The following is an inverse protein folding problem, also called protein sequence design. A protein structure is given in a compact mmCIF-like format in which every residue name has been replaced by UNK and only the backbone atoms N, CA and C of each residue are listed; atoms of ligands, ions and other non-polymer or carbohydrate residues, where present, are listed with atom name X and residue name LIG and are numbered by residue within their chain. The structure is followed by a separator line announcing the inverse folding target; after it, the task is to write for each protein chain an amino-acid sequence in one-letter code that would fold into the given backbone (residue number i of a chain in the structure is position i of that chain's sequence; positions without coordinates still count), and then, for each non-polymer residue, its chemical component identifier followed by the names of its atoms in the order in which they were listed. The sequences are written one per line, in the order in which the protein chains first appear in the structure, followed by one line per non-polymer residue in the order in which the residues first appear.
data_IF_695246120420
#
_entry.id   IF_695246120420
#
_cell.length_a   1.000
_cell.length_b   1.000
_cell.length_c   1.000
_cell.angle_alpha   90.00
_cell.angle_beta   90.00
_cell.angle_gamma   90.00
#
_symmetry.space_group_name_H-M   'P 1'
#
loop_
_entity.id
_entity.type
_entity.pdbx_description
1 polymer ?
#
# COMPACT_ATOMS: atom_id res chain seq x y z
N UNK A 1 -2.18 22.87 38.79
CA UNK A 1 -2.26 22.08 37.94
C UNK A 1 -2.16 22.59 36.34
N UNK A 2 -1.72 21.73 35.39
CA UNK A 2 -1.11 22.63 34.10
C UNK A 2 -2.78 21.63 33.33
N UNK A 3 -3.69 22.31 32.73
CA UNK A 3 -4.14 21.44 31.96
C UNK A 3 -3.59 20.85 30.84
N UNK A 4 -4.02 19.58 30.19
CA UNK A 4 -3.74 18.53 29.42
C UNK A 4 -5.51 18.24 28.72
N UNK A 5 -4.15 18.48 27.59
CA UNK A 5 -5.54 18.25 26.51
C UNK A 5 -5.71 16.70 26.53
N UNK A 6 -6.93 16.33 26.42
CA UNK A 6 -7.41 15.06 26.19
C UNK A 6 -6.56 14.16 25.07
N UNK A 7 -6.60 12.89 25.34
CA UNK A 7 -5.70 12.18 24.26
C UNK A 7 -6.39 12.17 22.80
N UNK A 8 -7.46 12.00 22.26
CA UNK A 8 -8.63 11.84 21.52
C UNK A 8 -8.66 13.23 20.57
N UNK A 9 -8.25 14.49 21.39
CA UNK A 9 -8.24 15.70 20.84
C UNK A 9 -6.70 15.91 20.53
N UNK A 10 -5.59 15.30 21.37
CA UNK A 10 -4.18 15.47 20.76
C UNK A 10 -3.93 14.46 19.37
N UNK A 11 -5.03 13.26 18.87
CA UNK A 11 -4.83 12.28 17.79
C UNK A 11 -5.11 13.03 17.10
N UNK A 12 -6.48 13.85 17.20
CA UNK A 12 -7.59 14.55 16.05
C UNK A 12 -6.77 15.73 15.52
N UNK A 13 -5.85 16.38 16.12
CA UNK A 13 -4.49 17.29 15.69
C UNK A 13 -3.66 16.71 15.29
N UNK A 14 -3.17 15.99 15.24
CA UNK A 14 -1.72 15.29 14.87
C UNK A 14 -2.37 14.81 13.56
N UNK A 15 -3.72 13.86 13.51
CA UNK A 15 -4.35 13.22 11.92
C UNK A 15 -4.81 14.62 11.40
N UNK A 16 -5.18 15.85 11.45
CA UNK A 16 -5.02 17.16 10.48
C UNK A 16 -3.87 17.89 10.40
N UNK A 17 -2.57 18.01 11.06
CA UNK A 17 -1.34 17.94 10.91
C UNK A 17 -0.50 16.77 9.78
N UNK A 18 -1.18 16.16 9.76
CA UNK A 18 -0.35 15.03 8.89
C UNK A 18 -1.56 14.28 7.62
N UNK A 19 -2.17 14.83 7.32
CA UNK A 19 -3.78 14.55 6.80
C UNK A 19 -2.81 15.40 5.15
N UNK A 20 -2.96 14.37 4.36
CA UNK A 20 -2.10 14.35 2.72
C UNK A 20 -3.02 15.82 2.07
N UNK A 21 -4.21 15.87 2.33
CA UNK A 21 -5.57 16.50 1.82
C UNK A 21 -6.78 15.91 0.60
N UNK A 22 -5.50 14.81 0.13
CA UNK A 22 -5.93 13.53 -0.67
C UNK A 22 -6.79 12.62 0.29
N UNK A 23 -8.20 12.69 0.09
CA UNK A 23 -8.68 11.37 0.66
C UNK A 23 -8.54 10.47 -0.79
N UNK A 24 -8.47 8.99 -0.27
CA UNK A 24 -8.29 8.01 -1.51
C UNK A 24 -9.92 7.67 -2.18
N UNK A 25 -11.01 8.57 -1.44
CA UNK A 25 -12.13 8.82 -2.18
C UNK A 25 -11.89 10.02 -2.98
N UNK A 26 -11.66 9.93 -4.35
CA UNK A 26 -12.13 11.30 -5.68
C UNK A 26 -13.56 11.72 -4.93
N UNK A 27 -14.01 12.14 -4.39
CA UNK A 27 -14.89 13.20 -4.05
C UNK A 27 -15.03 14.21 -4.98
N UNK A 28 -14.84 13.82 -6.23
CA UNK A 28 -15.02 14.88 -7.83
C UNK A 28 -14.98 13.66 -8.89
N UNK A 29 -15.96 13.26 -9.77
CA UNK A 29 -15.88 13.46 -10.75
C UNK A 29 -14.66 14.76 -11.71
N UNK A 30 -13.62 14.05 -12.05
CA UNK A 30 -13.08 14.35 -13.92
C UNK A 30 -14.24 13.38 -14.11
N UNK A 31 -14.76 14.43 -14.96
CA UNK A 31 -16.25 13.95 -16.18
C UNK A 31 -15.71 12.63 -17.30
N UNK A 32 -14.34 12.50 -16.85
CA UNK A 32 -13.96 11.12 -17.93
C UNK A 32 -12.06 10.84 -16.82
N UNK A 33 -12.79 9.73 -16.58
CA UNK A 33 -11.40 8.71 -15.75
C UNK A 33 -10.99 7.79 -16.29
N UNK A 34 -11.46 7.84 -17.80
CA UNK A 34 -10.61 7.30 -18.81
C UNK A 34 -9.75 8.03 -19.67
N UNK A 35 -9.73 9.90 -19.85
CA UNK A 35 -9.41 10.51 -20.85
C UNK A 35 -7.85 10.99 -19.98
N UNK A 36 -7.59 10.26 -19.36
CA UNK A 36 -6.12 9.85 -19.02
C UNK A 36 -5.70 9.11 -18.66
N UNK A 37 -5.18 8.04 -19.34
CA UNK A 37 -4.36 6.79 -18.80
C UNK A 37 -3.55 6.71 -17.62
N UNK A 38 -2.65 8.09 -17.75
CA UNK A 38 -1.84 8.71 -16.70
C UNK A 38 -2.98 9.45 -15.53
N UNK A 39 -3.74 8.13 -15.31
CA UNK A 39 -4.59 8.38 -14.18
C UNK A 39 -3.62 8.22 -12.17
N UNK A 40 -2.95 9.59 -12.37
CA UNK A 40 -1.78 9.44 -11.53
C UNK A 40 -2.37 9.04 -9.76
N UNK A 41 -3.67 9.01 -9.55
CA UNK A 41 -3.84 9.09 -8.31
C UNK A 41 -3.54 8.61 -6.88
N UNK A 42 -2.69 7.30 -7.70
CA UNK A 42 -2.50 6.95 -6.57
C UNK A 42 -0.45 7.24 -6.76
N UNK A 43 0.04 7.88 -7.89
CA UNK A 43 1.15 8.43 -7.65
C UNK A 43 1.27 9.97 -7.05
N UNK A 44 0.14 10.25 -7.11
CA UNK A 44 0.13 11.54 -6.71
C UNK A 44 -0.40 11.32 -4.68
N UNK A 45 -0.92 10.50 -4.53
CA UNK A 45 -1.39 10.24 -3.30
C UNK A 45 -0.26 9.58 -2.67
N UNK A 46 0.93 8.93 -3.15
CA UNK A 46 2.02 8.66 -2.64
C UNK A 46 3.24 10.03 -2.72
N UNK A 47 2.84 10.84 -3.46
CA UNK A 47 3.94 11.50 -3.22
C UNK A 47 3.60 13.07 -2.29
N UNK A 48 2.11 13.02 -1.80
CA UNK A 48 1.69 14.26 -0.77
C UNK A 48 1.93 13.55 0.39
N UNK A 49 1.87 11.91 0.33
CA UNK A 49 1.83 11.59 1.95
C UNK A 49 3.68 11.34 1.88
N UNK A 50 4.51 11.03 0.97
CA UNK A 50 6.18 11.26 1.24
C UNK A 50 5.96 13.11 1.55
N UNK A 51 5.60 14.16 0.84
CA UNK A 51 5.96 15.45 1.60
C UNK A 51 5.80 15.49 3.31
N UNK A 52 4.14 15.11 3.35
CA UNK A 52 3.88 15.54 4.65
C UNK A 52 4.87 14.68 5.58
N UNK A 53 5.76 13.84 5.25
CA UNK A 53 6.61 12.24 5.50
C UNK A 53 7.71 13.37 7.17
N UNK A 54 7.91 14.82 6.39
CA UNK A 54 8.82 15.65 7.14
C UNK A 54 7.79 15.77 8.59
N UNK A 55 6.52 16.61 8.65
CA UNK A 55 5.50 16.83 9.48
C UNK A 55 5.63 15.62 10.34
N UNK A 56 4.87 14.24 9.79
CA UNK A 56 4.95 12.96 10.94
C UNK A 56 6.11 13.15 11.41
N UNK A 57 7.56 12.58 10.79
CA UNK A 57 8.63 12.66 12.12
C UNK A 57 9.02 13.58 12.85
N UNK A 58 8.68 15.02 12.16
CA UNK A 58 8.74 15.83 13.23
C UNK A 58 7.89 15.91 14.67
N UNK A 59 6.57 15.48 14.64
CA UNK A 59 5.77 14.91 16.17
C UNK A 59 6.37 13.85 16.87
N UNK A 60 7.09 12.98 15.64
CA UNK A 60 7.79 12.25 16.57
C UNK A 60 8.73 12.45 17.56
N UNK A 61 9.26 13.84 17.86
CA UNK A 61 10.23 14.13 18.21
C UNK A 61 9.76 15.21 19.40
N UNK A 62 8.49 15.80 19.28
CA UNK A 62 8.20 16.43 20.16
C UNK A 62 8.05 16.07 22.17
N UNK A 63 7.85 14.56 22.03
CA UNK A 63 7.85 14.27 22.95
C UNK A 63 7.02 13.01 23.13
N UNK A 64 7.33 11.83 24.21
CA UNK A 64 6.87 10.55 23.73
C UNK A 64 5.68 10.27 24.05
N UNK A 65 4.61 10.99 24.47
CA UNK A 65 3.28 10.89 24.27
C UNK A 65 2.80 11.24 22.86
N UNK A 66 3.32 12.17 21.99
CA UNK A 66 3.19 12.31 20.57
C UNK A 66 4.03 11.57 19.83
N UNK A 67 5.38 11.02 20.13
CA UNK A 67 5.56 9.97 19.33
C UNK A 67 4.79 8.57 19.33
N UNK A 68 4.42 8.14 20.30
CA UNK A 68 3.18 7.07 20.24
C UNK A 68 1.46 7.34 19.50
N UNK A 69 1.17 8.35 19.17
CA UNK A 69 0.32 8.76 18.90
C UNK A 69 0.51 9.26 17.34
N UNK A 70 1.83 9.81 17.11
CA UNK A 70 2.28 9.90 15.69
C UNK A 70 2.19 8.96 15.17
N UNK A 71 2.71 7.70 15.49
CA UNK A 71 3.91 6.59 14.92
C UNK A 71 2.51 5.78 14.26
N UNK A 72 1.68 5.96 14.84
CA UNK A 72 0.10 5.28 14.09
C UNK A 72 -0.25 6.19 12.31
N UNK A 73 0.11 7.76 12.14
CA UNK A 73 -0.01 7.99 11.41
C UNK A 73 1.30 7.82 10.33
N UNK A 74 2.45 7.48 10.94
CA UNK A 74 3.85 7.30 10.04
C UNK A 74 4.07 6.21 9.27
N UNK A 75 3.01 5.04 9.74
CA UNK A 75 3.14 3.70 9.60
C UNK A 75 1.96 3.57 8.62
N UNK A 76 0.67 4.88 8.69
CA UNK A 76 -0.50 4.32 7.39
C UNK A 76 -0.04 4.44 6.40
N UNK A 77 1.20 4.86 5.42
CA UNK A 77 1.84 4.97 4.66
C UNK A 77 2.99 4.45 4.54
N UNK A 78 3.59 2.99 3.68
CA UNK A 78 4.75 2.61 3.81
C UNK A 78 4.69 2.63 2.32
N UNK A 79 5.63 2.76 1.67
CA UNK A 79 6.58 3.09 0.10
C UNK A 79 7.65 1.71 0.26
N UNK A 80 7.84 0.59 0.04
CA UNK A 80 9.08 -0.25 -0.27
C UNK A 80 9.40 -0.40 -1.57
N UNK A 81 10.93 0.46 -1.90
CA UNK A 81 11.58 0.65 -2.85
C UNK A 81 12.66 -0.11 -2.92
N UNK A 82 13.13 -0.80 -1.89
CA UNK A 82 14.33 -1.50 -1.79
C UNK A 82 14.48 -2.39 -0.60
N UNK A 83 14.92 -3.65 -0.70
CA UNK A 83 15.10 -5.00 -0.12
C UNK A 83 15.14 -4.64 1.87
N UNK A 84 16.41 -3.87 2.08
CA UNK A 84 16.28 -3.48 3.52
C UNK A 84 15.51 -2.18 4.29
N UNK A 85 14.38 -1.91 3.45
CA UNK A 85 13.22 -1.17 4.06
C UNK A 85 11.89 -2.23 4.59
N UNK A 86 12.18 -3.42 3.44
CA UNK A 86 11.02 -4.68 3.45
C UNK A 86 11.19 -5.32 4.43
N UNK A 87 12.47 -5.88 4.85
CA UNK A 87 12.85 -6.41 6.21
C UNK A 87 12.73 -5.48 7.09
N UNK A 88 13.35 -4.29 7.67
CA UNK A 88 13.44 -3.58 8.70
C UNK A 88 11.62 -3.03 8.88
N UNK A 89 10.19 -3.36 7.60
CA UNK A 89 8.96 -3.13 8.59
C UNK A 89 8.58 -4.74 8.95
N UNK A 90 9.21 -5.70 8.37
CA UNK A 90 8.94 -6.94 9.01
C UNK A 90 9.72 -6.96 10.22
N UNK A 91 10.36 -6.69 10.65
CA UNK A 91 11.05 -6.96 11.72
C UNK A 91 10.16 -6.12 12.76
N UNK A 92 10.27 -4.64 12.13
CA UNK A 92 9.70 -3.53 13.32
C UNK A 92 7.65 -4.19 13.33
N UNK A 93 6.89 -5.09 12.84
CA UNK A 93 6.15 -5.19 12.72
C UNK A 93 5.68 -6.40 13.93
N UNK A 94 6.77 -7.28 13.43
CA UNK A 94 7.35 -8.99 14.59
C UNK A 94 7.72 -8.05 16.17
N UNK A 95 8.42 -6.96 15.90
CA UNK A 95 8.52 -6.69 17.53
C UNK A 95 7.86 -6.18 18.23
N UNK A 96 7.03 -5.79 17.57
CA UNK A 96 5.62 -4.98 18.03
C UNK A 96 4.25 -5.95 18.32
N UNK A 97 4.57 -7.16 17.70
CA UNK A 97 2.77 -7.67 17.64
C UNK A 97 3.24 -8.24 19.21
N UNK A 98 3.91 -8.12 20.07
CA UNK A 98 4.29 -9.09 21.27
C UNK A 98 3.22 -7.87 21.88
N UNK A 99 2.90 -6.91 22.41
CA UNK A 99 2.38 -5.68 22.67
C UNK A 99 0.76 -5.71 22.65
N UNK A 100 -0.07 -5.59 23.51
CA UNK A 100 -1.86 -5.69 23.38
C UNK A 100 -2.18 -4.52 22.58
N UNK A 101 -1.61 -3.82 22.92
CA UNK A 101 -2.07 -2.41 22.10
C UNK A 101 -2.00 -2.40 20.20
N UNK A 102 -2.81 -1.68 19.74
CA UNK A 102 -2.98 -1.86 18.09
C UNK A 102 -1.27 -1.49 17.87
N UNK A 103 -0.75 -2.19 16.11
CA UNK A 103 0.99 -1.94 16.38
C UNK A 103 1.04 -1.71 14.84
N UNK A 104 2.18 -1.51 14.32
CA UNK A 104 2.39 -1.29 12.87
C UNK A 104 1.64 -2.00 11.59
N UNK A 105 1.47 -3.29 12.55
CA UNK A 105 0.32 -4.42 11.53
C UNK A 105 -0.89 -4.02 11.48
N UNK A 106 -1.56 -3.13 12.33
CA UNK A 106 -2.97 -2.88 12.26
C UNK A 106 -2.87 -1.04 11.48
N UNK A 107 -1.69 -0.69 11.72
CA UNK A 107 -1.62 0.99 11.21
C UNK A 107 -1.61 0.90 9.63
N UNK A 108 -0.46 0.45 9.27
CA UNK A 108 -0.29 0.21 7.86
C UNK A 108 -1.47 0.06 6.91
N UNK A 109 -1.69 1.03 6.43
CA UNK A 109 -3.33 1.31 5.33
C UNK A 109 -3.26 1.37 3.92
N UNK A 110 -1.52 1.61 3.50
CA UNK A 110 -1.54 1.80 2.36
C UNK A 110 0.03 1.16 2.14
N UNK A 111 -0.26 -0.20 1.43
CA UNK A 111 1.43 -0.39 0.99
C UNK A 111 1.86 -0.09 -0.61
N UNK A 112 2.88 0.53 -0.66
CA UNK A 112 3.23 0.70 -2.22
C UNK A 112 4.86 0.16 -2.21
N UNK A 113 4.85 -0.57 -3.17
CA UNK A 113 5.76 -1.56 -4.17
C UNK A 113 6.50 -1.21 -5.08
N UNK A 114 7.68 -0.32 -4.94
CA UNK A 114 8.20 -0.17 -6.60
C UNK A 114 9.58 -1.26 -6.05
N UNK A 115 9.82 -2.32 -7.49
CA UNK A 115 10.84 -2.59 -7.41
C UNK A 115 10.97 -4.21 -6.64
N UNK A 116 9.69 -4.59 -6.66
CA UNK A 116 9.55 -6.01 -6.21
C UNK A 116 10.16 -7.24 -6.84
N UNK A 117 10.77 -7.46 -7.27
CA UNK A 117 11.69 -8.32 -8.61
C UNK A 117 12.45 -9.65 -7.59
N UNK A 118 13.51 -8.59 -6.75
CA UNK A 118 14.08 -9.57 -5.96
C UNK A 118 13.49 -9.55 -4.40
N UNK A 119 11.88 -9.13 -4.38
CA UNK A 119 11.57 -9.26 -2.90
C UNK A 119 10.34 -9.85 -2.85
N UNK A 120 9.57 -10.58 -3.78
CA UNK A 120 8.12 -11.04 -3.54
C UNK A 120 8.14 -11.95 -2.68
N UNK A 121 8.69 -12.75 -2.47
CA UNK A 121 8.31 -13.62 -1.01
C UNK A 121 8.39 -12.74 0.22
N UNK A 122 9.04 -11.06 0.27
CA UNK A 122 8.92 -10.30 1.59
C UNK A 122 7.93 -9.75 1.70
N UNK A 123 7.46 -9.19 0.19
CA UNK A 123 6.37 -8.44 0.47
C UNK A 123 4.74 -9.50 0.48
N UNK A 124 5.10 -10.99 -0.02
CA UNK A 124 4.16 -11.79 0.77
C UNK A 124 4.01 -11.84 1.71
N UNK A 125 5.07 -12.03 2.46
CA UNK A 125 5.46 -11.73 4.27
C UNK A 125 4.36 -10.52 4.71
N UNK A 126 4.64 -9.21 3.75
CA UNK A 126 4.15 -8.59 4.55
C UNK A 126 3.22 -7.54 4.50
N UNK A 127 2.04 -8.69 3.36
CA UNK A 127 0.86 -8.81 3.28
C UNK A 127 0.36 -9.49 4.23
N UNK A 128 1.06 -10.98 4.51
CA UNK A 128 0.48 -11.96 5.34
C UNK A 128 0.23 -11.04 6.79
N UNK A 129 1.50 -10.28 7.20
CA UNK A 129 1.14 -9.43 8.62
C UNK A 129 0.23 -7.98 8.70
N UNK A 130 0.22 -7.59 8.08
CA UNK A 130 -0.68 -6.46 7.71
C UNK A 130 -2.23 -6.42 7.10
N UNK A 131 -2.69 -6.49 8.56
CA UNK A 131 -4.40 -6.96 8.61
C UNK A 131 -4.98 -5.64 8.48
N UNK A 132 -4.83 -4.54 8.91
CA UNK A 132 -5.22 -3.46 8.39
C UNK A 132 -4.99 -2.40 6.86
N UNK A 133 -4.55 -3.35 5.82
CA UNK A 133 -4.35 -3.04 4.87
C UNK A 133 -5.66 -2.24 4.07
N UNK A 134 -5.96 -1.66 3.56
CA UNK A 134 -6.70 -1.06 2.74
C UNK A 134 -6.38 -0.39 1.55
N UNK A 135 -4.97 0.02 1.23
CA UNK A 135 -4.91 0.02 -0.07
C UNK A 135 -3.33 -0.82 -0.65
N UNK A 136 -3.44 -0.95 -2.03
CA UNK A 136 -1.77 -1.74 -2.05
C UNK A 136 -1.39 -1.10 -3.77
N UNK A 137 -0.34 -1.10 -3.91
CA UNK A 137 0.08 -0.90 -5.22
C UNK A 137 1.39 -0.92 -5.55
N UNK A 138 1.26 -2.33 -6.96
CA UNK A 138 2.19 -2.86 -7.29
C UNK A 138 2.58 -1.95 -8.43
N UNK A 139 3.99 -1.68 -8.39
CA UNK A 139 4.89 -1.18 -9.65
C UNK A 139 5.85 -2.01 -10.19
N UNK A 140 5.94 -2.89 -10.70
CA UNK A 140 7.16 -3.58 -11.21
C UNK A 140 8.01 -2.71 -12.07
N UNK A 141 9.52 -2.68 -11.87
CA UNK A 141 10.60 -1.45 -12.58
C UNK A 141 10.64 -2.64 -13.93
N UNK A 142 10.26 -2.40 -15.31
CA UNK A 142 10.40 -3.40 -16.53
C UNK A 142 11.82 -3.89 -17.09
N UNK A 143 12.57 -4.33 -15.38
CA UNK A 143 13.71 -5.17 -15.74
C UNK A 143 13.46 -6.22 -16.15
N UNK A 144 14.27 -6.81 -17.61
CA UNK A 144 14.11 -8.06 -18.80
C UNK A 144 14.74 -8.92 -18.17
N UNK A 145 14.36 -9.33 -17.01
CA UNK A 145 15.03 -10.33 -16.29
C UNK A 145 13.80 -11.76 -16.37
N UNK A 146 13.81 -12.71 -17.15
CA UNK A 146 12.50 -13.32 -17.39
C UNK A 146 13.03 -14.97 -16.63
N UNK A 147 12.57 -14.36 -15.48
CA UNK A 147 12.41 -15.61 -14.42
C UNK A 147 11.51 -16.22 -14.73
N UNK A 148 11.15 -17.88 -14.63
CA UNK A 148 10.28 -18.78 -15.03
C UNK A 148 9.65 -18.80 -13.71
N UNK A 149 10.13 -18.45 -12.68
CA UNK A 149 9.85 -18.49 -11.17
C UNK A 149 8.62 -16.74 -10.90
N UNK A 150 9.14 -16.52 -11.91
CA UNK A 150 7.69 -15.10 -11.23
C UNK A 150 6.36 -14.85 -11.72
N UNK A 151 6.14 -15.70 -12.65
CA UNK A 151 4.84 -16.07 -12.26
C UNK A 151 4.20 -16.65 -11.31
N UNK A 152 4.50 -17.58 -10.57
CA UNK A 152 4.00 -18.54 -9.57
C UNK A 152 4.55 -17.39 -8.51
N UNK A 153 5.54 -16.51 -8.15
CA UNK A 153 6.09 -15.99 -7.28
C UNK A 153 4.64 -14.53 -7.57
N UNK A 154 4.79 -13.55 -8.74
CA UNK A 154 3.53 -12.94 -8.66
C UNK A 154 1.99 -13.48 -8.09
N UNK A 155 1.53 -15.08 -8.59
CA UNK A 155 0.31 -15.24 -7.63
C UNK A 155 0.30 -15.57 -6.50
N UNK A 156 1.17 -15.80 -6.25
CA UNK A 156 2.14 -16.18 -4.26
C UNK A 156 1.77 -14.66 -4.10
N UNK A 157 2.04 -13.41 -4.63
CA UNK A 157 1.62 -12.01 -3.91
C UNK A 157 0.07 -11.83 -4.22
N UNK A 158 0.03 -12.15 -5.08
CA UNK A 158 -1.71 -12.03 -5.36
C UNK A 158 -2.67 -12.89 -4.95
N UNK A 159 -2.23 -13.99 -4.00
CA UNK A 159 -3.31 -14.91 -3.38
C UNK A 159 -3.52 -13.95 -2.16
N UNK A 160 -2.15 -13.73 -1.46
CA UNK A 160 -1.65 -13.17 -0.01
C UNK A 160 -2.60 -11.34 -0.15
N UNK A 161 -2.69 -10.93 -0.95
CA UNK A 161 -3.54 -9.73 -0.87
C UNK A 161 -4.77 -9.92 -0.21
N UNK A 162 -4.67 -8.81 0.88
CA UNK A 162 -6.22 -9.36 1.77
C UNK A 162 -7.05 -8.76 1.04
N UNK A 163 -8.53 -9.70 1.35
CA UNK A 163 -9.70 -9.45 1.14
C UNK A 163 -10.51 -8.51 0.76
N UNK A 164 -10.06 -7.36 2.53
CA UNK A 164 -10.53 -6.31 2.48
C UNK A 164 -10.38 -5.35 1.92
N UNK A 165 -9.54 -5.73 1.25
CA UNK A 165 -8.63 -4.65 0.17
C UNK A 165 -9.70 -3.86 -0.92
N UNK A 166 -9.62 -1.95 -0.38
CA UNK A 166 -10.56 -0.95 -0.98
C UNK A 166 -10.15 -0.32 -1.90
N UNK A 167 -8.40 -0.28 -2.55
CA UNK A 167 -7.67 0.15 -3.90
C UNK A 167 -6.71 -0.92 -3.83
N UNK A 168 -6.74 -1.22 -5.38
CA UNK A 168 -5.97 -2.03 -6.08
C UNK A 168 -4.96 -0.98 -7.23
N UNK A 169 -3.79 -0.62 -6.94
CA UNK A 169 -2.89 -0.56 -8.04
C UNK A 169 -2.26 -1.65 -8.47
N UNK A 170 -2.41 -2.02 -9.63
CA UNK A 170 -1.34 -2.74 -10.55
C UNK A 170 -0.69 -2.55 -11.89
N UNK A 171 0.47 -2.29 -11.67
CA UNK A 171 1.22 -1.48 -13.08
C UNK A 171 1.98 -2.90 -13.64
N UNK A 172 1.91 -3.85 -13.89
CA UNK A 172 2.14 -5.00 -14.33
C UNK A 172 2.08 -6.07 -14.93
N UNK A 173 2.73 -7.02 -15.85
CA UNK A 173 1.61 -8.12 -16.56
C UNK A 173 1.70 -8.83 -15.34
N UNK A 174 0.03 -9.52 -15.15
CA UNK A 174 -0.33 -10.75 -14.64
C UNK A 174 -1.42 -11.73 -15.24
N UNK A 175 -0.54 -12.75 -15.04
CA UNK A 175 -2.33 -14.17 -14.88
C UNK A 175 -4.04 -13.28 -14.77
N UNK A 176 -3.96 -13.70 -15.95
CA UNK A 176 -5.93 -13.34 -15.74
C UNK A 176 -6.49 -13.94 -14.74
N UNK A 177 -6.56 -15.56 -14.61
CA UNK A 177 -6.75 -16.57 -13.76
C UNK A 177 -6.52 -16.00 -12.22
N UNK A 178 -5.25 -15.97 -11.97
CA UNK A 178 -5.10 -15.30 -10.26
C UNK A 178 -5.69 -13.83 -10.32
N UNK A 179 -5.38 -13.14 -11.38
CA UNK A 179 -5.94 -11.75 -10.48
C UNK A 179 -7.44 -11.80 -10.87
N UNK A 180 -8.40 -12.52 -11.82
CA UNK A 180 -9.68 -12.59 -11.09
C UNK A 180 -10.26 -13.32 -10.42
N UNK A 181 -9.34 -14.17 -9.88
CA UNK A 181 -9.84 -14.72 -7.96
C UNK A 181 -9.71 -14.11 -7.14
N UNK A 182 -8.44 -12.84 -7.33
CA UNK A 182 -8.37 -11.95 -6.15
C UNK A 182 -9.49 -10.92 -5.92
N UNK A 183 -9.58 -10.21 -7.65
CA UNK A 183 -11.28 -9.14 -7.60
C UNK A 183 -12.01 -9.87 -7.02
N UNK A 184 -12.59 -11.67 -7.60
CA UNK A 184 -13.98 -12.21 -6.95
C UNK A 184 -13.55 -12.20 -5.41
N UNK A 185 -12.67 -12.48 -4.80
CA UNK A 185 -12.26 -12.49 -3.27
C UNK A 185 -12.89 -10.96 -2.42
N UNK A 186 -11.91 -9.90 -3.35
CA UNK A 186 -12.31 -8.84 -2.71
C UNK A 186 -13.22 -8.22 -3.27
N UNK A 187 -14.42 -8.26 -3.91
CA UNK A 187 -15.36 -8.02 -4.69
C UNK A 187 -16.56 -7.08 -4.08
N UNK A 188 -16.19 -7.40 -2.42
CA UNK A 188 -17.13 -6.83 -1.28
C UNK A 188 -16.50 -5.50 -1.27
N UNK A 189 -15.67 -5.20 -1.20
CA UNK A 189 -14.76 -4.01 -0.41
C UNK A 189 -13.92 -3.26 -1.56
N UNK A 190 -13.73 -3.73 -2.67
CA UNK A 190 -12.63 -2.94 -3.78
C UNK A 190 -13.67 -1.75 -4.20
N UNK A 191 -13.26 -0.85 -3.69
CA UNK A 191 -13.86 0.18 -4.39
C UNK A 191 -13.11 0.75 -5.81
N UNK A 192 -11.90 0.97 -5.89
CA UNK A 192 -10.79 1.69 -6.57
C UNK A 192 -9.91 0.55 -7.50
N UNK A 193 -9.83 -0.31 -8.77
CA UNK A 193 -9.26 -1.01 -9.58
C UNK A 193 -8.43 0.02 -10.13
N UNK A 194 -7.19 0.34 -10.74
CA UNK A 194 -6.21 0.74 -11.51
C UNK A 194 -4.89 0.15 -12.26
N UNK A 195 -5.17 -0.95 -13.15
CA UNK A 195 -4.91 -1.65 -13.68
C UNK A 195 -3.76 -1.32 -15.23
N UNK A 196 -2.62 -1.45 -15.60
CA UNK A 196 -1.75 -1.21 -16.56
C UNK A 196 -1.68 -2.43 -17.17
N UNK A 197 -1.34 -3.18 -18.48
CA UNK A 197 -0.46 -3.83 -18.86
C UNK A 197 -1.48 -5.35 -18.84
N UNK A 198 -2.30 -5.78 -18.99
CA UNK A 198 -3.33 -6.99 -19.22
C UNK A 198 -2.90 -7.47 -20.39
N UNK A 199 -1.88 -8.65 -20.55
CA UNK A 199 -2.20 -8.93 -21.90
C UNK A 199 -3.27 -9.76 -22.34
N UNK A 200 -3.84 -9.23 -23.50
CA UNK A 200 -4.72 -10.29 -23.89
C UNK A 200 -3.95 -11.73 -25.00
N UNK A 201 -4.24 -13.26 -23.94
CA UNK A 201 -3.26 -13.91 -24.41
C UNK A 201 -4.44 -14.46 -25.54
N UNK A 202 -5.25 -13.80 -26.48
CA UNK A 202 -5.60 -14.51 -27.54
C UNK A 202 -5.00 -14.20 -28.52
N UNK A 203 -3.82 -13.82 -28.34
CA UNK A 203 -2.66 -13.64 -29.76
C UNK A 203 -1.83 -15.14 -29.70
N UNK A 204 -2.71 -15.88 -30.33
CA UNK A 204 -2.15 -17.15 -30.94
C UNK A 204 -1.14 -16.52 -32.08
N UNK A 205 -0.09 -16.55 -32.49
CA UNK A 205 0.52 -16.92 -33.89
C UNK A 205 -0.08 -17.61 -34.37
N UNK A 206 -0.38 -17.51 -35.55
CA UNK A 206 -0.69 -18.70 -36.60
C UNK A 206 0.46 -19.03 -37.37
N UNK A 207 0.46 -20.65 -37.66
CA UNK A 207 1.49 -21.57 -37.92
C UNK A 207 1.68 -21.19 -39.04
N UNK A 208 2.85 -20.50 -39.71
CA UNK A 208 3.38 -20.81 -40.85
C UNK A 208 3.40 -21.76 -41.69
#
# INVERSE_FOLDING_TARGET
MTPSLPTELLKTIIRYATHAGVDPYPAATPANPCANPDSWWFAEFEEVNLETMKTKIALTRVSRRFRRMALEFLFEFVSIQKLSKALKLIETIKKQSSNIELGPREWVKFLFVRQPESNMRLVTKILHLCRGLRGFSWTPTASQTRFKDREAAQDEVIQNIPTNIQFLHWSGMVQFSAFAALLQRASASLRVLCTYGLIDETTHPQPI
#
